data_IF_364012334943
#
_entry.id   IF_364012334943
#
_cell.length_a   1.000
_cell.length_b   1.000
_cell.length_c   1.000
_cell.angle_alpha   90.00
_cell.angle_beta   90.00
_cell.angle_gamma   90.00
#
_symmetry.space_group_name_H-M   'P 1'
#
loop_
_entity.id
_entity.type
_entity.pdbx_description
1 polymer ?
#
# COMPACT_ATOMS: atom_id res chain seq x y z
N UNK A 1 3.15 -5.85 -7.47
CA UNK A 1 4.25 -4.87 -7.68
C UNK A 1 4.58 -5.58 -5.99
N UNK A 2 5.89 -4.85 -5.55
CA UNK A 2 6.78 -5.41 -4.92
C UNK A 2 7.26 -4.09 -3.79
N UNK A 3 7.58 -4.31 -2.19
CA UNK A 3 7.82 -3.29 -1.62
C UNK A 3 9.06 -3.89 -0.73
N UNK A 4 9.97 -3.70 -0.61
CA UNK A 4 11.08 -4.82 0.20
C UNK A 4 11.91 -3.42 0.79
N UNK A 5 12.17 -3.36 2.53
CA UNK A 5 13.51 -2.74 2.88
C UNK A 5 13.94 -3.57 4.39
N UNK A 6 15.25 -3.22 4.56
CA UNK A 6 15.66 -3.79 5.71
C UNK A 6 15.28 -3.49 6.86
N UNK A 7 14.19 -4.39 7.90
CA UNK A 7 13.88 -3.80 8.87
C UNK A 7 14.91 -3.27 9.87
N UNK A 8 16.11 -3.39 10.19
CA UNK A 8 16.93 -2.84 10.96
C UNK A 8 16.96 -1.43 11.16
N UNK A 9 16.70 -1.15 10.10
CA UNK A 9 16.18 0.47 9.80
C UNK A 9 14.73 0.61 10.26
N UNK A 10 14.52 1.00 11.44
CA UNK A 10 13.31 1.83 11.58
C UNK A 10 12.81 3.00 10.60
N UNK A 11 11.53 3.02 9.73
CA UNK A 11 10.66 3.49 8.83
C UNK A 11 11.60 3.57 7.21
N UNK A 12 12.55 2.43 7.15
CA UNK A 12 12.99 2.26 5.64
C UNK A 12 11.54 1.98 4.67
N UNK A 13 10.51 1.21 5.42
CA UNK A 13 9.60 0.88 4.34
C UNK A 13 8.89 2.68 3.99
N UNK A 14 8.59 3.54 4.84
CA UNK A 14 7.85 4.74 4.72
C UNK A 14 8.72 5.59 4.17
N UNK A 15 10.35 5.53 4.11
CA UNK A 15 10.96 6.50 3.73
C UNK A 15 10.72 5.42 1.47
N UNK A 16 11.34 4.47 1.16
CA UNK A 16 11.48 3.69 0.05
C UNK A 16 10.19 4.54 -0.24
N UNK A 17 8.65 4.51 0.12
CA UNK A 17 7.42 4.29 -0.28
C UNK A 17 7.62 5.97 -0.82
N UNK A 18 7.62 6.87 -0.16
CA UNK A 18 7.77 8.33 -0.40
C UNK A 18 8.56 8.82 -1.27
N UNK A 19 9.65 7.83 -1.57
CA UNK A 19 10.38 8.47 -1.92
C UNK A 19 10.76 7.83 -3.62
N UNK A 20 10.03 7.18 -4.05
CA UNK A 20 9.59 6.49 -5.03
C UNK A 20 8.13 7.00 -5.91
N UNK A 21 7.10 6.98 -4.70
CA UNK A 21 6.21 8.56 -5.29
C UNK A 21 6.65 9.09 -5.67
N UNK A 22 7.73 9.99 -4.73
CA UNK A 22 7.69 11.41 -5.35
C UNK A 22 8.58 11.93 -6.52
N UNK A 23 9.39 10.56 -7.39
CA UNK A 23 10.32 10.62 -8.34
C UNK A 23 9.87 9.92 -9.26
N UNK A 24 9.15 8.87 -9.09
CA UNK A 24 8.43 8.12 -10.21
C UNK A 24 7.40 8.20 -10.85
N UNK A 25 5.82 9.01 -9.81
CA UNK A 25 4.42 9.03 -9.90
C UNK A 25 3.71 10.31 -9.46
N UNK A 26 4.83 11.22 -9.23
CA UNK A 26 4.64 12.58 -8.95
C UNK A 26 3.29 12.91 -10.05
N UNK A 27 3.13 12.55 -10.89
CA UNK A 27 2.42 12.94 -11.99
C UNK A 27 0.57 12.23 -11.64
N UNK A 28 0.96 10.77 -10.97
CA UNK A 28 -0.23 10.22 -10.71
C UNK A 28 -1.17 10.65 -9.59
N UNK A 29 -2.71 11.01 -9.56
CA UNK A 29 -3.21 11.35 -8.86
C UNK A 29 -4.20 10.21 -7.93
N UNK A 30 -3.75 8.71 -8.32
CA UNK A 30 -4.07 8.17 -7.45
C UNK A 30 -3.17 6.51 -6.95
N UNK A 31 -2.48 6.14 -6.38
CA UNK A 31 -2.02 5.36 -6.39
C UNK A 31 -2.62 4.19 -5.79
N UNK A 32 -3.00 2.77 -6.21
CA UNK A 32 -3.32 1.25 -5.46
C UNK A 32 -1.84 0.63 -5.10
N UNK A 33 -2.06 0.50 -3.51
CA UNK A 33 -0.93 -0.05 -2.81
C UNK A 33 -1.43 -2.01 -2.25
N UNK A 34 -1.81 -2.18 -3.31
CA UNK A 34 -2.69 -3.79 -3.15
C UNK A 34 -3.34 -3.77 -1.53
N UNK A 35 -3.88 -5.57 -1.29
CA UNK A 35 -4.66 -5.51 -0.61
C UNK A 35 -3.86 -6.17 0.71
N UNK A 36 -4.12 -6.57 2.27
CA UNK A 36 -3.84 -6.46 3.26
C UNK A 36 -3.40 -7.95 3.97
N UNK A 37 -4.15 -8.98 2.75
CA UNK A 37 -4.10 -10.49 2.89
C UNK A 37 -4.81 -10.57 3.88
N UNK A 38 -5.38 -10.12 5.00
CA UNK A 38 -5.69 -10.57 6.10
C UNK A 38 -5.23 -10.11 7.71
N UNK A 39 -3.80 -9.62 7.14
CA UNK A 39 -2.93 -9.59 8.15
C UNK A 39 -2.82 -7.75 8.69
N UNK A 40 -3.10 -8.25 9.88
CA UNK A 40 -3.41 -6.37 10.81
C UNK A 40 -2.80 -5.98 10.57
N UNK A 41 -1.47 -6.13 11.01
CA UNK A 41 0.50 -5.37 10.96
C UNK A 41 -0.16 -4.93 9.88
N UNK A 42 -0.45 -5.37 8.39
CA UNK A 42 -0.23 -5.08 7.08
C UNK A 42 -1.49 -4.38 7.30
N UNK A 43 -2.48 -3.95 7.36
CA UNK A 43 -3.58 -3.39 7.89
C UNK A 43 -3.55 -1.86 8.34
N UNK A 44 -2.45 -2.34 9.36
CA UNK A 44 -2.46 -0.85 10.05
C UNK A 44 -1.70 -0.24 9.60
N UNK A 45 -0.45 -0.52 8.69
CA UNK A 45 0.48 -0.21 8.25
C UNK A 45 0.04 0.65 6.46
N UNK A 46 -0.93 -0.10 5.89
CA UNK A 46 -1.66 0.50 4.92
C UNK A 46 -2.61 1.74 5.20
N UNK A 47 -3.65 1.47 6.20
CA UNK A 47 -4.24 2.58 7.02
C UNK A 47 -3.42 3.52 7.47
N UNK A 48 -2.55 3.50 7.83
CA UNK A 48 -1.18 5.17 8.19
C UNK A 48 -1.16 5.88 7.05
N UNK A 49 -1.21 5.63 6.08
CA UNK A 49 -1.16 6.11 4.63
C UNK A 49 -2.47 6.95 4.24
N UNK A 50 -3.58 6.73 5.25
CA UNK A 50 -5.05 7.47 5.04
C UNK A 50 -5.55 7.28 3.73
N UNK A 51 -5.45 6.17 3.17
CA UNK A 51 -6.03 5.95 1.94
C UNK A 51 -7.89 6.59 1.99
N UNK A 52 -7.54 7.05 1.08
CA UNK A 52 -9.02 7.92 0.12
C UNK A 52 -10.18 7.12 0.07
N UNK A 53 -10.00 5.94 -0.32
CA UNK A 53 -10.55 4.44 -0.68
C UNK A 53 -10.04 3.13 -0.51
N UNK A 54 -10.72 2.48 0.27
CA UNK A 54 -10.55 0.72 0.22
C UNK A 54 -11.69 -0.09 -0.95
N UNK A 55 -11.05 -0.49 -1.50
CA UNK A 55 -11.63 -0.67 -2.76
C UNK A 55 -12.45 -2.45 -2.25
N UNK A 56 -13.66 -2.50 -2.23
CA UNK A 56 -13.61 -4.14 -1.84
C UNK A 56 -14.05 -4.60 -3.46
N UNK A 57 -13.84 -5.76 -3.30
CA UNK A 57 -13.90 -7.22 -4.32
C UNK A 57 -14.66 -7.65 -4.09
N UNK A 58 -15.25 -8.21 -5.11
CA UNK A 58 -16.63 -9.44 -5.58
C UNK A 58 -16.10 -10.30 -6.07
N UNK A 59 -16.51 -11.51 -5.45
CA UNK A 59 -16.88 -12.50 -6.26
C UNK A 59 -18.50 -13.05 -7.02
N UNK A 60 -18.67 -13.04 -8.04
CA UNK A 60 -20.20 -13.60 -9.30
C UNK A 60 -20.24 -14.19 -9.09
N UNK A 61 -21.25 -14.68 -8.41
CA UNK A 61 -21.44 -16.64 -8.70
C UNK A 61 -22.50 -16.93 -9.46
N UNK A 62 -22.88 -17.33 -10.23
CA UNK A 62 -24.24 -17.60 -10.95
C UNK A 62 -24.74 -19.15 -9.60
N UNK A 63 -26.09 -18.65 -9.82
CA UNK A 63 -26.58 -19.40 -9.03
C UNK A 63 -27.71 -20.88 -9.94
#
# INVERSE_FOLDING_TARGET
HIEKANTDFQGSYAAINQMFVKNEWAHLKYINREEDMGIEGLRRAKMSYRPIYILDKYEAVQI
#
